data_IF_590496620065
#
_entry.id   IF_590496620065
#
_cell.length_a   1.000
_cell.length_b   1.000
_cell.length_c   1.000
_cell.angle_alpha   90.00
_cell.angle_beta   90.00
_cell.angle_gamma   90.00
#
_symmetry.space_group_name_H-M   'P 1'
#
loop_
_entity.id
_entity.type
_entity.pdbx_description
1 polymer ?
#
# COMPACT_ATOMS: atom_id res chain seq x y z
N UNK A 1 -7.38 11.60 -25.26
CA UNK A 1 -7.18 11.54 -23.40
C UNK A 1 -6.00 12.84 -23.98
N UNK A 2 -6.60 13.88 -23.14
CA UNK A 2 -5.84 14.91 -23.04
C UNK A 2 -5.05 14.74 -21.88
N UNK A 3 -3.75 14.84 -22.50
CA UNK A 3 -2.27 14.79 -21.46
C UNK A 3 -2.15 16.42 -20.65
N UNK A 4 -2.46 16.54 -19.62
CA UNK A 4 -2.37 17.67 -18.78
C UNK A 4 -1.00 17.55 -18.81
N UNK A 5 -0.25 17.78 -18.46
CA UNK A 5 1.43 17.43 -18.48
C UNK A 5 1.47 18.01 -16.97
N UNK A 6 1.18 16.80 -16.19
CA UNK A 6 1.90 16.87 -14.60
C UNK A 6 2.86 17.06 -14.92
N UNK A 7 3.31 17.76 -13.76
CA UNK A 7 5.12 18.18 -13.18
C UNK A 7 5.61 17.10 -12.68
N UNK A 8 6.84 16.65 -13.25
CA UNK A 8 7.95 15.54 -12.87
C UNK A 8 7.35 15.29 -11.11
N UNK A 9 7.69 16.90 -10.19
CA UNK A 9 7.78 16.64 -9.17
C UNK A 9 6.19 16.07 -8.64
N UNK A 10 5.22 16.10 -9.01
CA UNK A 10 3.68 15.61 -9.16
C UNK A 10 3.64 14.60 -9.31
N UNK A 11 4.39 13.63 -9.84
CA UNK A 11 4.38 12.48 -10.70
C UNK A 11 5.52 11.65 -9.33
N UNK A 12 6.55 12.15 -8.50
CA UNK A 12 7.52 11.47 -8.00
C UNK A 12 6.63 11.60 -6.39
N UNK A 13 5.58 12.38 -6.03
CA UNK A 13 4.94 12.98 -5.01
C UNK A 13 3.73 11.83 -5.07
N UNK A 14 3.39 11.34 -6.09
CA UNK A 14 1.78 10.33 -6.35
C UNK A 14 2.62 8.94 -6.31
N UNK A 15 4.02 8.94 -6.77
CA UNK A 15 4.76 7.46 -6.35
C UNK A 15 5.22 7.14 -5.02
N UNK A 16 5.57 8.35 -4.59
CA UNK A 16 6.10 8.21 -3.30
C UNK A 16 4.69 8.29 -2.42
N UNK A 17 3.64 8.46 -2.38
CA UNK A 17 2.46 8.21 -1.18
C UNK A 17 1.98 7.00 -1.79
N UNK A 18 2.01 6.36 -3.31
CA UNK A 18 0.95 5.47 -3.42
C UNK A 18 1.76 4.47 -2.84
N UNK A 19 3.37 4.28 -2.41
CA UNK A 19 4.86 3.46 -2.32
C UNK A 19 3.87 2.90 -0.78
N UNK A 20 4.12 4.19 -0.42
CA UNK A 20 3.83 4.41 1.31
C UNK A 20 2.88 3.78 1.66
N UNK A 21 1.51 3.99 1.19
CA UNK A 21 0.36 3.85 1.65
C UNK A 21 0.43 2.09 1.45
N UNK A 22 0.94 1.65 -0.05
CA UNK A 22 0.99 0.01 -0.30
C UNK A 22 1.47 -0.59 1.17
N UNK A 23 3.03 -0.21 1.05
CA UNK A 23 3.66 -0.45 2.45
C UNK A 23 3.44 -0.32 3.32
N UNK A 24 2.47 0.59 4.09
CA UNK A 24 1.85 0.84 5.15
C UNK A 24 0.94 -0.49 5.68
N UNK A 25 -0.07 -0.69 4.83
CA UNK A 25 -1.03 -1.66 4.93
C UNK A 25 -0.67 -2.91 4.89
N UNK A 26 0.50 -3.25 3.46
CA UNK A 26 1.11 -4.56 3.67
C UNK A 26 1.44 -4.79 5.05
N UNK A 27 2.53 -3.61 4.98
CA UNK A 27 3.59 -4.54 6.52
C UNK A 27 2.83 -3.99 7.73
N UNK A 28 1.89 -3.07 7.79
CA UNK A 28 0.90 -2.87 8.77
C UNK A 28 0.11 -4.23 9.63
N UNK A 29 -0.43 -5.07 8.19
CA UNK A 29 -1.63 -6.54 8.40
C UNK A 29 -0.21 -7.27 8.76
N UNK A 30 0.94 -7.35 8.72
CA UNK A 30 1.63 -8.59 8.91
C UNK A 30 1.73 -8.46 10.35
N UNK A 31 2.55 -6.91 10.78
CA UNK A 31 2.69 -6.71 12.28
C UNK A 31 1.35 -6.97 12.96
N UNK A 32 0.11 -6.37 12.58
CA UNK A 32 -1.04 -6.83 13.22
C UNK A 32 -1.11 -8.70 13.66
N UNK A 33 -0.42 -9.34 12.46
CA UNK A 33 -0.76 -10.38 12.60
C UNK A 33 0.70 -11.64 13.68
N UNK A 34 1.71 -10.98 13.29
CA UNK A 34 2.87 -11.32 14.21
C UNK A 34 2.86 -10.73 15.82
N UNK A 35 3.17 -9.24 16.08
CA UNK A 35 2.54 -8.79 17.00
C UNK A 35 1.71 -8.61 17.69
N UNK A 36 0.66 -8.36 17.10
CA UNK A 36 -1.16 -7.79 18.05
C UNK A 36 -1.54 -9.01 17.90
N UNK A 37 -1.11 -10.65 17.36
CA UNK A 37 -1.93 -11.79 17.80
C UNK A 37 -3.59 -11.89 16.61
N UNK A 38 -3.75 -11.32 15.77
CA UNK A 38 -4.32 -11.38 14.96
C UNK A 38 -4.37 -12.40 14.27
N UNK A 39 -5.67 -13.09 13.78
CA UNK A 39 -5.50 -14.58 13.43
C UNK A 39 -6.10 -14.29 11.93
N UNK A 40 -4.61 -13.53 10.96
CA UNK A 40 -4.57 -13.54 10.15
C UNK A 40 -4.21 -14.45 9.07
N UNK A 41 -5.01 -15.51 8.19
CA UNK A 41 -4.07 -16.38 7.47
C UNK A 41 -3.46 -16.05 6.34
N UNK A 42 -2.88 -16.17 5.23
CA UNK A 42 -1.98 -16.16 4.08
C UNK A 42 -3.04 -15.45 3.24
N UNK A 43 -4.18 -15.64 2.73
CA UNK A 43 -5.43 -14.99 1.69
C UNK A 43 -5.59 -14.10 2.58
N UNK A 44 -6.02 -13.99 3.45
CA UNK A 44 -6.20 -12.56 4.11
C UNK A 44 -5.76 -11.43 3.96
N UNK A 45 -4.47 -11.83 4.58
CA UNK A 45 -2.87 -10.87 4.05
C UNK A 45 -2.56 -10.83 2.38
N UNK A 46 -2.80 -11.46 1.71
CA UNK A 46 -2.67 -11.51 0.31
C UNK A 46 -3.67 -10.45 -0.36
N UNK A 47 -5.11 -10.57 -0.05
CA UNK A 47 -6.18 -9.78 -0.41
C UNK A 47 -6.00 -8.40 0.25
N UNK A 48 -5.54 -7.71 1.14
CA UNK A 48 -4.98 -6.57 2.09
C UNK A 48 -3.62 -5.83 1.86
N UNK A 49 -2.79 -6.84 0.94
CA UNK A 49 -1.45 -6.51 -0.30
C UNK A 49 -2.22 -5.91 -1.30
N UNK A 50 -3.31 -6.68 -2.07
CA UNK A 50 -3.47 -6.26 -2.93
C UNK A 50 -5.07 -5.18 -3.35
N UNK A 51 -5.50 -4.54 -2.31
CA UNK A 51 -6.05 -3.94 -1.87
C UNK A 51 -5.69 -2.10 -1.68
N UNK A 52 -4.67 -2.80 -0.67
CA UNK A 52 -3.66 -1.67 -0.43
C UNK A 52 -3.10 -0.49 -1.45
#
# INVERSE_FOLDING_TARGET
>A
MSQTKTSLMGQCISEFIGTALLVFFGLGCVAAARIAGAQLGLWEISIIWGLG
#
